data_IF_359075160691
#
_entry.id   IF_359075160691
#
_cell.length_a   1.000
_cell.length_b   1.000
_cell.length_c   1.000
_cell.angle_alpha   90.00
_cell.angle_beta   90.00
_cell.angle_gamma   90.00
#
_symmetry.space_group_name_H-M   'P 1'
#
loop_
_entity.id
_entity.type
_entity.pdbx_description
1 polymer ?
#
# COMPACT_ATOMS: atom_id res chain seq x y z
N UNK A 1 18.84 -26.03 5.92
CA UNK A 1 18.15 -25.70 5.83
C UNK A 1 18.09 -24.58 4.57
N UNK A 2 17.81 -24.74 3.62
CA UNK A 2 18.44 -23.78 2.34
C UNK A 2 17.12 -23.15 2.03
N UNK A 3 16.98 -22.22 2.83
CA UNK A 3 15.80 -20.79 2.58
C UNK A 3 15.88 -20.23 1.20
N UNK A 4 15.07 -20.19 0.54
CA UNK A 4 15.26 -19.49 -0.69
C UNK A 4 14.40 -18.08 -0.46
N UNK A 5 14.32 -16.85 -0.57
CA UNK A 5 13.74 -15.85 -0.50
C UNK A 5 14.51 -14.44 -0.70
N UNK A 6 15.39 -13.88 -0.73
CA UNK A 6 16.05 -12.62 -0.92
C UNK A 6 16.37 -11.97 -2.16
N UNK A 7 15.75 -13.15 -3.07
CA UNK A 7 16.36 -12.85 -5.06
C UNK A 7 15.12 -12.10 -5.30
N UNK A 8 14.23 -12.09 -5.25
CA UNK A 8 12.96 -11.68 -5.79
C UNK A 8 12.66 -10.48 -5.93
N UNK A 9 13.11 -10.14 -4.77
CA UNK A 9 12.56 -8.55 -3.74
C UNK A 9 13.50 -7.43 -4.96
N UNK A 10 14.66 -7.74 -5.24
CA UNK A 10 15.43 -6.79 -5.39
C UNK A 10 15.79 -7.02 -7.41
N UNK A 11 14.88 -7.48 -7.63
CA UNK A 11 14.65 -8.08 -9.68
C UNK A 11 13.24 -7.15 -10.38
N UNK A 12 12.45 -7.00 -9.01
CA UNK A 12 11.19 -6.33 -9.28
C UNK A 12 11.42 -4.24 -9.26
N UNK A 13 12.02 -4.48 -8.25
CA UNK A 13 12.31 -3.00 -7.81
C UNK A 13 13.14 -2.39 -9.52
N UNK A 14 14.16 -3.08 -10.30
CA UNK A 14 15.07 -2.26 -11.20
C UNK A 14 14.05 -2.34 -12.88
N UNK A 15 12.89 -2.43 -12.66
CA UNK A 15 11.98 -2.89 -13.78
C UNK A 15 10.88 -1.72 -13.65
N UNK A 16 11.01 -1.07 -12.37
CA UNK A 16 9.61 -0.05 -12.35
C UNK A 16 10.11 1.18 -13.17
N UNK A 17 9.11 2.03 -13.22
CA UNK A 17 9.42 3.07 -14.18
C UNK A 17 9.53 4.01 -13.08
N UNK A 18 10.04 5.59 -12.80
CA UNK A 18 10.14 6.17 -12.11
C UNK A 18 8.78 6.50 -12.22
N UNK A 19 8.42 7.38 -10.67
CA UNK A 19 7.00 8.04 -10.85
C UNK A 19 7.25 9.55 -9.59
N UNK A 20 6.16 9.58 -10.42
CA UNK A 20 6.15 11.10 -9.79
C UNK A 20 4.73 11.70 -8.90
N UNK A 21 4.59 12.36 -7.97
CA UNK A 21 3.25 12.36 -7.13
C UNK A 21 2.48 13.61 -7.47
N UNK A 22 1.41 13.52 -8.10
CA UNK A 22 0.44 14.22 -8.58
C UNK A 22 0.20 15.88 -7.19
N UNK A 23 -0.11 16.64 -7.53
CA UNK A 23 -0.02 18.04 -6.78
C UNK A 23 -1.57 17.89 -6.14
N UNK A 24 -2.15 17.45 -7.11
CA UNK A 24 -3.50 17.64 -6.86
C UNK A 24 -4.17 16.63 -6.03
N UNK A 25 -4.20 15.03 -6.79
CA UNK A 25 -4.77 14.04 -6.33
C UNK A 25 -3.88 13.51 -4.68
N UNK A 26 -2.50 13.71 -5.02
CA UNK A 26 -1.75 12.99 -4.55
C UNK A 26 -1.07 11.27 -4.84
N UNK A 27 -1.72 11.28 -5.97
CA UNK A 27 -1.29 9.69 -5.91
C UNK A 27 0.28 10.06 -7.02
N UNK A 28 0.44 8.36 -6.79
CA UNK A 28 1.49 8.77 -7.96
C UNK A 28 1.22 8.09 -9.45
N UNK A 29 2.00 8.83 -10.30
CA UNK A 29 2.06 8.45 -11.50
C UNK A 29 2.92 8.50 -12.18
N UNK A 30 3.45 7.73 -13.36
CA UNK A 30 4.96 7.58 -14.04
C UNK A 30 5.28 8.98 -14.62
N UNK A 31 6.53 9.23 -15.03
CA UNK A 31 7.47 10.54 -15.20
C UNK A 31 7.04 10.98 -16.65
N UNK A 32 7.22 9.14 -17.39
CA UNK A 32 6.24 9.57 -18.71
C UNK A 32 5.14 10.81 -19.17
N UNK A 33 4.62 10.57 -18.13
CA UNK A 33 3.11 11.52 -18.57
C UNK A 33 3.55 12.65 -18.26
N UNK A 34 3.23 14.03 -19.27
CA UNK A 34 3.20 15.57 -18.76
C UNK A 34 2.17 15.42 -17.84
N UNK A 35 1.31 15.08 -18.36
CA UNK A 35 -0.40 15.56 -17.28
C UNK A 35 -0.56 14.32 -16.34
N UNK A 36 -0.92 14.22 -14.95
CA UNK A 36 -1.78 13.48 -14.12
C UNK A 36 -2.88 12.63 -15.26
N UNK A 37 -2.66 11.55 -14.97
CA UNK A 37 -3.98 10.60 -15.60
C UNK A 37 -5.23 10.28 -15.27
N UNK A 38 -5.20 10.68 -13.50
CA UNK A 38 -6.01 10.86 -12.30
C UNK A 38 -6.88 11.97 -12.52
N UNK A 39 -6.57 13.38 -13.25
CA UNK A 39 -6.64 14.65 -12.88
C UNK A 39 -6.70 15.60 -13.98
N UNK A 40 -6.28 14.93 -15.24
CA UNK A 40 -6.39 15.69 -16.37
C UNK A 40 -7.52 15.77 -16.78
N UNK A 41 -8.18 16.74 -16.99
CA UNK A 41 -9.66 17.35 -17.11
C UNK A 41 -10.71 17.43 -16.27
N UNK A 42 -10.15 16.83 -14.98
CA UNK A 42 -11.20 17.07 -13.65
C UNK A 42 -11.07 18.37 -13.33
N UNK A 43 -12.01 18.82 -13.09
CA UNK A 43 -11.96 19.94 -11.92
C UNK A 43 -11.98 20.14 -10.85
N UNK A 44 -11.18 20.64 -9.58
CA UNK A 44 -11.28 21.13 -8.43
C UNK A 44 -11.62 20.43 -7.46
N UNK A 45 -12.94 20.36 -7.79
CA UNK A 45 -14.13 19.69 -7.03
C UNK A 45 -13.98 18.19 -7.16
N UNK A 46 -14.15 17.90 -8.32
CA UNK A 46 -13.54 16.16 -8.38
C UNK A 46 -13.03 16.12 -8.20
N UNK A 47 -11.51 16.49 -8.17
CA UNK A 47 -10.24 16.09 -7.84
C UNK A 47 -10.47 15.63 -6.52
N UNK A 48 -11.02 16.81 -5.55
CA UNK A 48 -11.53 16.69 -3.91
C UNK A 48 -12.46 15.27 -3.92
N UNK A 49 -13.47 14.97 -4.34
CA UNK A 49 -14.22 13.87 -4.38
C UNK A 49 -13.30 12.49 -4.61
N UNK A 50 -12.43 12.98 -5.36
CA UNK A 50 -11.41 11.58 -5.93
C UNK A 50 -10.43 11.27 -4.70
N UNK A 51 -10.18 12.10 -3.97
CA UNK A 51 -9.10 12.20 -3.00
C UNK A 51 -9.74 11.76 -1.60
N UNK A 52 -10.72 11.96 -1.49
CA UNK A 52 -11.34 11.98 -0.62
C UNK A 52 -12.01 9.95 -0.10
N UNK A 53 -12.56 9.87 -1.42
CA UNK A 53 -12.71 7.92 -1.46
C UNK A 53 -11.39 7.82 -2.01
N UNK A 54 -10.10 7.78 -2.21
CA UNK A 54 -8.53 6.71 -1.63
C UNK A 54 -8.58 7.37 -0.53
N UNK A 55 -8.75 8.39 0.19
CA UNK A 55 -8.25 8.36 1.36
C UNK A 55 -8.84 7.50 2.67
N UNK A 56 -10.37 7.40 2.46
CA UNK A 56 -10.94 6.75 3.16
C UNK A 56 -10.82 5.10 2.80
N UNK A 57 -10.53 4.42 1.62
CA UNK A 57 -10.04 3.07 1.03
C UNK A 57 -8.38 2.80 1.78
N UNK A 58 -7.72 3.77 1.61
CA UNK A 58 -6.62 3.59 2.18
C UNK A 58 -6.55 3.42 4.10
N UNK A 59 -7.58 4.40 4.39
CA UNK A 59 -7.96 3.93 5.90
C UNK A 59 -8.95 2.92 6.45
N UNK A 60 -9.50 2.28 5.29
CA UNK A 60 -10.12 0.96 5.41
C UNK A 60 -9.63 -0.40 5.41
N UNK A 61 -8.25 -0.26 4.28
CA UNK A 61 -7.46 -1.64 4.22
C UNK A 61 -6.62 -1.54 5.44
N UNK A 62 -6.08 -0.17 6.13
CA UNK A 62 -5.13 -0.12 7.57
C UNK A 62 -5.66 -0.63 8.69
N UNK A 63 -6.83 -0.66 9.23
CA UNK A 63 -7.35 -1.76 9.97
C UNK A 63 -7.33 -3.23 10.12
N UNK A 64 -7.53 -3.50 8.30
CA UNK A 64 -7.32 -4.75 8.09
C UNK A 64 -5.79 -5.63 8.57
N UNK A 65 -4.81 -4.85 8.56
CA UNK A 65 -3.84 -5.23 8.65
C UNK A 65 -3.30 -5.47 10.73
N UNK A 66 -4.18 -4.56 11.28
CA UNK A 66 -4.18 -3.92 12.46
C UNK A 66 -4.99 -5.30 13.43
N UNK A 67 -6.22 -6.05 12.53
CA UNK A 67 -6.72 -6.58 12.75
C UNK A 67 -5.57 -8.06 12.67
N UNK A 68 -5.31 -8.14 12.02
CA UNK A 68 -4.42 -9.84 11.41
C UNK A 68 -3.30 -9.33 12.55
N UNK A 69 -2.28 -8.82 12.90
CA UNK A 69 -1.53 -8.29 13.46
C UNK A 69 -2.01 -8.83 15.20
N UNK A 70 -3.13 -7.88 15.56
CA UNK A 70 -3.96 -8.89 16.49
C UNK A 70 -4.33 -10.17 17.29
N UNK A 71 -4.41 -10.96 15.89
CA UNK A 71 -5.06 -12.39 15.89
C UNK A 71 -3.70 -13.07 15.94
N UNK A 72 -2.49 -12.54 14.99
CA UNK A 72 -0.96 -12.97 15.02
C UNK A 72 -0.63 -13.23 16.58
N UNK A 73 -0.66 -11.85 17.47
CA UNK A 73 -0.41 -11.92 18.90
C UNK A 73 -0.73 -12.99 19.97
N UNK A 74 -2.52 -13.47 19.43
CA UNK A 74 -2.99 -13.88 20.11
C UNK A 74 -3.31 -15.69 19.73
N UNK A 75 -2.74 -15.54 18.59
CA UNK A 75 -2.31 -16.96 18.35
C UNK A 75 -0.87 -17.51 19.42
N UNK A 76 -0.30 -16.82 18.69
CA UNK A 76 1.70 -17.29 19.44
C UNK A 76 1.56 -17.02 20.85
N UNK A 77 0.85 -16.40 21.60
CA UNK A 77 0.47 -16.59 22.51
C UNK A 77 0.08 -18.11 23.39
N UNK A 78 -0.68 -18.24 22.88
CA UNK A 78 -1.47 -19.44 22.82
C UNK A 78 -0.46 -20.75 22.80
N UNK A 79 0.28 -20.81 21.28
CA UNK A 79 1.08 -21.73 21.25
C UNK A 79 2.58 -21.59 22.16
N UNK A 80 2.78 -20.28 22.62
CA UNK A 80 3.92 -20.43 23.78
C UNK A 80 3.32 -20.89 25.14
N UNK A 81 1.68 -20.58 25.12
CA UNK A 81 1.53 -21.56 26.62
C UNK A 81 1.08 -22.95 26.67
N UNK A 82 1.01 -23.59 25.29
CA UNK A 82 0.91 -24.49 25.27
C UNK A 82 1.99 -25.70 24.64
N UNK A 83 3.31 -25.11 23.88
CA UNK A 83 4.79 -25.48 25.01
C UNK A 83 5.77 -25.05 26.25
N UNK A 84 4.72 -24.81 27.00
CA UNK A 84 5.50 -23.97 28.51
C UNK A 84 4.88 -24.95 29.10
N UNK A 85 3.57 -25.53 28.59
CA UNK A 85 3.16 -26.70 29.86
C UNK A 85 4.06 -27.79 29.21
#
# INVERSE_FOLDING_TARGET
>A
MKGIGMGAFGAFRRRQKPTKKCKLCGLRYTVDKEECPHCSGLSDSEVKRLKSRFTLEQIANSRLGIKMLLAAIVLFMFLILLTAM
#
